data_IF_763507200636
#
_entry.id   IF_763507200636
#
_cell.length_a   1.000
_cell.length_b   1.000
_cell.length_c   1.000
_cell.angle_alpha   90.00
_cell.angle_beta   90.00
_cell.angle_gamma   90.00
#
_symmetry.space_group_name_H-M   'P 1'
#
loop_
_entity.id
_entity.type
_entity.pdbx_description
1 polymer ?
#
# COMPACT_ATOMS: atom_id res chain seq x y z
N UNK A 1 -20.44 -7.65 -12.88
CA UNK A 1 -19.37 -7.83 -11.41
C UNK A 1 -19.60 -9.66 -10.81
N UNK A 2 -18.84 -10.79 -11.39
CA UNK A 2 -19.08 -12.14 -11.21
C UNK A 2 -18.23 -12.15 -9.99
N UNK A 3 -18.88 -13.09 -8.56
CA UNK A 3 -18.44 -13.18 -7.44
C UNK A 3 -17.52 -14.38 -7.54
N UNK A 4 -16.39 -14.58 -6.98
CA UNK A 4 -15.90 -15.96 -7.45
C UNK A 4 -16.66 -16.90 -6.80
N UNK A 5 -17.08 -16.74 -5.71
CA UNK A 5 -18.47 -17.63 -5.52
C UNK A 5 -19.60 -17.97 -6.57
N UNK A 6 -19.98 -17.04 -7.76
CA UNK A 6 -21.01 -17.37 -8.76
C UNK A 6 -20.12 -17.79 -9.76
N UNK A 7 -19.08 -17.69 -9.73
CA UNK A 7 -18.22 -18.73 -10.98
C UNK A 7 -18.09 -19.92 -10.64
N UNK A 8 -18.00 -20.26 -9.60
CA UNK A 8 -17.55 -21.62 -8.71
C UNK A 8 -19.05 -22.16 -9.02
N UNK A 9 -19.78 -21.71 -8.05
CA UNK A 9 -21.21 -22.11 -8.00
C UNK A 9 -21.84 -22.76 -10.02
N UNK A 10 -21.79 -21.76 -10.84
CA UNK A 10 -22.57 -22.06 -12.23
C UNK A 10 -21.42 -22.78 -12.80
N UNK A 11 -20.38 -23.52 -12.49
CA UNK A 11 -19.61 -24.31 -13.03
C UNK A 11 -19.72 -25.84 -12.75
N UNK A 12 -20.74 -26.07 -11.75
CA UNK A 12 -21.08 -26.89 -11.10
C UNK A 12 -21.49 -28.65 -11.49
N UNK A 13 -21.37 -28.84 -13.45
CA UNK A 13 -22.02 -29.59 -14.17
C UNK A 13 -20.30 -30.33 -13.95
N UNK A 14 -21.08 -31.40 -13.55
CA UNK A 14 -19.59 -32.87 -14.19
C UNK A 14 -18.76 -33.52 -13.55
N UNK A 15 -17.99 -32.65 -13.38
CA UNK A 15 -16.12 -33.37 -13.64
C UNK A 15 -15.09 -32.36 -11.96
N UNK A 16 -15.10 -32.62 -10.76
CA UNK A 16 -14.70 -31.99 -9.55
C UNK A 16 -12.91 -31.82 -9.90
N UNK A 17 -12.20 -32.79 -10.91
CA UNK A 17 -11.27 -32.46 -11.42
C UNK A 17 -10.82 -31.11 -12.10
N UNK A 18 -11.49 -30.78 -13.39
CA UNK A 18 -11.34 -29.56 -13.59
C UNK A 18 -11.05 -28.78 -13.16
N UNK A 19 -9.96 -27.87 -13.06
CA UNK A 19 -9.89 -26.62 -12.68
C UNK A 19 -11.30 -25.31 -13.41
N UNK A 20 -11.91 -24.50 -12.61
CA UNK A 20 -12.94 -23.51 -13.32
C UNK A 20 -12.56 -22.93 -14.34
N UNK A 21 -11.02 -22.12 -14.04
CA UNK A 21 -10.79 -21.23 -15.07
C UNK A 21 -9.40 -21.70 -15.34
N UNK A 22 -8.88 -22.72 -16.37
CA UNK A 22 -7.38 -23.62 -16.19
C UNK A 22 -6.27 -22.37 -16.76
N UNK A 23 -7.09 -21.43 -17.34
CA UNK A 23 -6.01 -20.40 -18.36
C UNK A 23 -5.94 -19.43 -17.26
N UNK A 24 -6.19 -19.36 -16.34
CA UNK A 24 -6.13 -17.88 -15.49
C UNK A 24 -4.80 -17.71 -14.67
N UNK A 25 -3.82 -16.81 -14.90
CA UNK A 25 -2.60 -16.71 -14.38
C UNK A 25 -2.39 -16.00 -13.25
N UNK A 26 -3.81 -14.94 -13.73
CA UNK A 26 -3.51 -13.61 -12.50
C UNK A 26 -5.12 -13.00 -12.16
N UNK A 27 -4.99 -12.77 -10.67
CA UNK A 27 -6.01 -12.76 -9.97
C UNK A 27 -6.42 -11.44 -9.57
N UNK A 28 -7.50 -10.53 -9.53
CA UNK A 28 -7.03 -9.36 -8.71
C UNK A 28 -8.66 -9.71 -8.37
N UNK A 29 -8.82 -9.71 -6.61
CA UNK A 29 -9.94 -9.76 -5.84
C UNK A 29 -10.15 -8.19 -5.56
N UNK A 30 -11.20 -7.45 -5.63
CA UNK A 30 -11.68 -6.51 -4.66
C UNK A 30 -12.69 -6.71 -3.66
N UNK A 31 -12.42 -6.47 -2.68
CA UNK A 31 -13.25 -6.70 -0.61
C UNK A 31 -13.93 -5.62 -0.17
N UNK A 32 -14.60 -5.79 0.34
CA UNK A 32 -15.35 -4.37 1.22
C UNK A 32 -16.41 -3.51 0.64
N UNK A 33 -17.50 -2.84 1.31
CA UNK A 33 -18.19 -1.59 0.91
C UNK A 33 -19.11 -2.48 -0.85
N UNK A 34 -18.85 -1.73 -1.67
CA UNK A 34 -19.86 -1.84 -2.82
C UNK A 34 -19.61 -3.10 -3.90
N UNK A 35 -18.07 -4.07 -3.40
CA UNK A 35 -17.79 -5.35 -4.18
C UNK A 35 -18.22 -6.46 -3.16
N UNK A 36 -18.70 -5.81 -1.73
CA UNK A 36 -19.21 -7.32 -1.09
C UNK A 36 -18.32 -7.59 0.31
N UNK A 37 -19.15 -8.25 0.99
CA UNK A 37 -19.01 -8.94 2.41
C UNK A 37 -17.65 -9.91 2.36
N UNK A 38 -16.47 -10.14 3.18
CA UNK A 38 -15.93 -10.78 3.64
C UNK A 38 -16.06 -11.24 5.13
N UNK A 39 -17.15 -11.98 5.35
CA UNK A 39 -17.31 -12.45 6.51
C UNK A 39 -16.78 -14.28 7.42
N UNK A 40 -16.73 -14.36 8.46
CA UNK A 40 -16.48 -15.55 9.22
C UNK A 40 -16.79 -16.70 8.21
N UNK A 41 -18.23 -16.64 8.15
CA UNK A 41 -19.43 -17.50 7.59
C UNK A 41 -19.37 -17.49 6.00
N UNK A 42 -17.84 -17.41 4.91
CA UNK A 42 -17.45 -17.67 4.10
C UNK A 42 -16.76 -18.45 4.20
N UNK A 43 -16.54 -19.30 3.97
CA UNK A 43 -15.76 -21.04 4.01
C UNK A 43 -15.38 -21.16 2.89
N UNK A 44 -14.22 -21.32 2.69
CA UNK A 44 -13.60 -21.76 1.29
C UNK A 44 -13.42 -23.61 1.55
N UNK A 45 -13.39 -24.03 2.42
CA UNK A 45 -13.23 -25.12 2.26
C UNK A 45 -14.20 -26.15 1.48
N UNK A 46 -15.27 -26.02 1.12
CA UNK A 46 -16.19 -26.55 -0.36
C UNK A 46 -15.60 -26.30 -1.53
N UNK A 47 -14.88 -24.58 -1.38
CA UNK A 47 -14.18 -24.52 -2.72
C UNK A 47 -12.82 -25.65 -2.87
N UNK A 48 -12.32 -26.00 -2.10
CA UNK A 48 -10.98 -27.32 -2.03
C UNK A 48 -10.96 -28.07 -3.21
N UNK A 49 -12.60 -28.42 -3.28
CA UNK A 49 -12.94 -29.91 -4.04
C UNK A 49 -12.52 -29.89 -5.38
N UNK A 50 -12.76 -28.20 -5.49
CA UNK A 50 -12.44 -27.85 -7.37
C UNK A 50 -10.97 -26.74 -7.29
N UNK A 51 -10.35 -26.98 -7.36
CA UNK A 51 -9.33 -25.31 -7.62
C UNK A 51 -9.69 -24.62 -8.76
N UNK A 52 -9.72 -23.15 -8.51
CA UNK A 52 -10.40 -21.99 -9.50
C UNK A 52 -9.19 -22.29 -10.88
N UNK A 53 -7.87 -22.61 -10.55
CA UNK A 53 -7.04 -22.69 -11.72
C UNK A 53 -5.73 -23.38 -11.24
N UNK A 54 -4.77 -23.78 -12.20
CA UNK A 54 -4.10 -25.10 -11.82
C UNK A 54 -2.95 -23.94 -11.16
N UNK A 55 -2.27 -22.92 -11.57
CA UNK A 55 -1.40 -22.17 -10.85
C UNK A 55 -1.81 -20.63 -10.96
N UNK A 56 -1.78 -19.73 -9.60
CA UNK A 56 -1.52 -18.22 -9.98
C UNK A 56 -0.20 -17.94 -9.88
N UNK A 57 0.58 -17.12 -11.06
CA UNK A 57 1.76 -16.32 -11.41
C UNK A 57 1.58 -15.26 -10.56
N UNK A 58 0.42 -14.16 -10.26
CA UNK A 58 0.22 -13.19 -9.71
C UNK A 58 -1.41 -12.96 -8.57
N UNK A 59 -1.20 -12.93 -7.88
CA UNK A 59 -2.60 -12.56 -7.01
C UNK A 59 -2.23 -11.00 -6.26
N UNK A 60 -3.42 -10.26 -6.74
CA UNK A 60 -3.66 -8.82 -6.12
C UNK A 60 -5.19 -8.79 -5.02
N UNK A 61 -4.92 -8.17 -3.99
CA UNK A 61 -5.89 -8.34 -3.21
C UNK A 61 -6.08 -6.53 -2.92
N UNK A 62 -7.22 -6.20 -2.92
CA UNK A 62 -7.88 -5.07 -2.75
C UNK A 62 -8.37 -4.83 -1.89
N UNK A 63 -8.10 -4.03 -0.47
CA UNK A 63 -9.32 -4.38 0.62
C UNK A 63 -9.67 -2.85 1.19
N UNK A 64 -11.24 -2.62 0.91
CA UNK A 64 -11.73 -1.54 1.69
C UNK A 64 -12.20 -2.00 3.22
N UNK A 65 -11.54 -0.81 4.50
CA UNK A 65 -12.37 -1.22 5.38
C UNK A 65 -12.52 0.06 5.63
N UNK A 66 -14.18 -0.39 6.73
CA UNK A 66 -14.87 0.98 6.87
C UNK A 66 -15.26 0.49 8.40
N UNK A 67 -16.13 1.72 8.85
CA UNK A 67 -16.64 1.93 10.28
C UNK A 67 -17.71 0.50 10.70
N UNK A 68 -18.57 0.11 8.95
CA UNK A 68 -19.10 -1.36 9.15
C UNK A 68 -18.67 -2.19 9.17
N UNK A 69 -18.48 -3.55 9.78
CA UNK A 69 -17.35 -4.83 9.71
C UNK A 69 -18.16 -5.88 8.48
N UNK A 70 -17.76 -5.22 7.36
CA UNK A 70 -18.28 -5.97 6.29
C UNK A 70 -17.04 -6.92 5.94
N UNK A 71 -16.04 -6.34 5.88
CA UNK A 71 -14.72 -7.44 6.12
C UNK A 71 -13.75 -7.74 7.40
N UNK A 72 -13.58 -9.21 7.48
CA UNK A 72 -13.39 -9.59 8.85
C UNK A 72 -11.89 -10.42 8.86
N UNK A 73 -10.65 -10.16 9.39
CA UNK A 73 -9.38 -11.18 9.73
C UNK A 73 -9.73 -12.35 9.51
N UNK A 74 -10.80 -12.61 9.94
CA UNK A 74 -11.28 -14.50 9.54
C UNK A 74 -11.33 -14.75 8.12
N UNK A 75 -12.16 -14.20 7.87
CA UNK A 75 -12.68 -14.09 6.69
C UNK A 75 -11.46 -14.28 5.76
N UNK A 76 -10.46 -12.75 5.67
CA UNK A 76 -9.41 -12.50 4.78
C UNK A 76 -8.49 -13.91 5.34
N UNK A 77 -8.24 -14.67 6.13
CA UNK A 77 -7.20 -15.51 6.23
C UNK A 77 -7.60 -16.65 5.78
N UNK A 78 -8.90 -16.80 6.09
CA UNK A 78 -9.79 -18.00 4.80
C UNK A 78 -9.48 -17.72 3.36
N UNK A 79 -9.74 -16.32 2.89
CA UNK A 79 -9.41 -16.61 1.62
C UNK A 79 -8.26 -16.25 1.10
N UNK A 80 -7.09 -15.47 1.61
CA UNK A 80 -5.60 -16.13 1.39
C UNK A 80 -5.30 -18.09 1.54
N UNK A 81 -5.58 -18.63 2.76
CA UNK A 81 -5.59 -20.07 2.18
C UNK A 81 -6.00 -20.44 1.13
N UNK A 82 -7.04 -20.30 0.92
CA UNK A 82 -7.58 -20.93 -0.29
C UNK A 82 -6.77 -20.36 -1.65
N UNK A 83 -6.40 -18.92 -1.65
CA UNK A 83 -5.30 -18.14 -2.85
C UNK A 83 -3.52 -19.32 -2.34
N UNK A 84 -3.69 -19.76 -1.82
CA UNK A 84 -2.33 -20.32 -1.06
C UNK A 84 -2.23 -22.45 -1.92
N UNK A 85 -3.32 -22.43 -2.25
CA UNK A 85 -3.45 -23.94 -2.58
C UNK A 85 -3.34 -23.90 -3.67
N UNK A 86 -3.48 -22.51 -4.87
CA UNK A 86 -2.67 -22.29 -5.99
C UNK A 86 -1.83 -21.20 -6.57
N UNK A 87 -1.09 -21.19 -5.42
CA UNK A 87 0.71 -20.82 -5.38
C UNK A 87 1.64 -21.08 -4.93
N UNK A 88 2.57 -20.60 -5.59
CA UNK A 88 4.22 -20.82 -5.01
C UNK A 88 4.90 -19.81 -4.50
N UNK A 89 5.69 -20.19 -4.06
CA UNK A 89 7.09 -19.36 -3.57
C UNK A 89 7.34 -18.09 -4.46
N UNK A 90 7.17 -18.33 -5.91
CA UNK A 90 7.56 -17.30 -7.11
C UNK A 90 6.27 -16.44 -7.51
N UNK A 91 5.19 -16.85 -7.27
CA UNK A 91 3.68 -15.88 -7.06
C UNK A 91 3.88 -14.28 -6.49
N UNK A 92 3.85 -13.67 -7.22
CA UNK A 92 3.63 -12.34 -6.73
C UNK A 92 2.46 -12.36 -5.85
N UNK A 93 2.65 -11.09 -4.64
CA UNK A 93 1.60 -11.15 -3.97
C UNK A 93 1.23 -9.52 -3.44
N UNK A 94 0.45 -9.12 -4.22
CA UNK A 94 0.34 -7.53 -3.85
C UNK A 94 -0.94 -7.32 -2.89
N UNK A 95 -1.00 -6.39 -1.80
CA UNK A 95 -1.81 -5.86 -0.94
C UNK A 95 -2.32 -4.60 -1.50
N UNK A 96 -3.41 -3.97 -1.56
CA UNK A 96 -3.65 -2.69 -1.30
C UNK A 96 -4.77 -2.89 -0.16
N UNK A 97 -4.74 -1.71 0.95
CA UNK A 97 -5.41 -1.25 1.89
C UNK A 97 -5.87 0.09 1.94
N UNK A 98 -7.51 0.34 1.58
CA UNK A 98 -8.11 1.24 1.51
C UNK A 98 -9.36 1.76 2.64
N UNK A 99 -8.85 2.88 3.63
CA UNK A 99 -9.31 3.50 4.43
C UNK A 99 -10.65 4.32 4.38
N UNK A 100 -11.79 3.28 4.56
CA UNK A 100 -13.04 4.33 4.44
C UNK A 100 -13.49 4.62 5.76
N UNK A 101 -12.89 4.13 7.10
CA UNK A 101 -12.99 4.47 8.43
C UNK A 101 -13.04 5.97 9.06
N UNK A 102 -13.73 5.96 10.06
CA UNK A 102 -14.18 7.72 10.46
C UNK A 102 -12.63 8.20 11.53
N UNK A 103 -11.94 7.35 12.12
CA UNK A 103 -11.18 7.44 12.76
C UNK A 103 -9.46 7.24 12.37
N UNK A 104 -9.46 6.70 10.97
CA UNK A 104 -8.28 7.02 10.27
C UNK A 104 -7.60 5.38 10.83
N UNK A 105 -5.85 5.04 10.57
CA UNK A 105 -5.39 4.50 10.87
C UNK A 105 -4.15 4.68 11.60
N UNK A 106 -4.26 5.47 12.54
CA UNK A 106 -3.82 6.12 13.49
C UNK A 106 -3.13 4.73 14.31
N UNK A 107 -2.45 5.00 15.86
CA UNK A 107 -1.93 4.42 17.03
C UNK A 107 -3.19 3.44 17.75
N UNK A 108 -3.06 2.34 17.54
CA UNK A 108 -4.25 1.30 18.41
C UNK A 108 -3.56 0.79 19.64
N UNK A 109 -3.92 0.92 20.93
CA UNK A 109 -3.21 0.64 22.04
C UNK A 109 -4.22 -0.97 21.96
N UNK A 110 -2.76 -1.84 22.65
CA UNK A 110 -3.42 -3.18 22.81
C UNK A 110 -4.94 -3.90 23.01
N UNK A 111 -5.38 -3.17 23.65
CA UNK A 111 -7.00 -3.37 23.80
C UNK A 111 -7.78 -2.92 23.14
N UNK A 112 -7.48 -1.69 22.54
CA UNK A 112 -8.72 -1.44 21.09
C UNK A 112 -8.05 -2.14 20.10
N UNK A 113 -6.71 -2.32 20.12
CA UNK A 113 -6.38 -3.38 18.33
C UNK A 113 -7.35 -4.89 18.54
N UNK A 114 -7.12 -5.16 19.80
CA UNK A 114 -8.72 -6.70 19.37
C UNK A 114 -9.98 -6.08 19.00
N UNK A 115 -10.30 -5.25 19.48
CA UNK A 115 -10.99 -4.84 19.55
C UNK A 115 -11.72 -4.00 17.88
N UNK A 116 -10.76 -3.63 17.66
CA UNK A 116 -10.70 -2.52 15.80
C UNK A 116 -10.46 -3.63 15.52
N UNK A 117 -9.81 -4.61 15.20
CA UNK A 117 -9.09 -5.58 14.45
C UNK A 117 -9.57 -6.01 12.91
N UNK A 118 -10.66 -5.73 12.69
CA UNK A 118 -11.81 -5.32 11.11
C UNK A 118 -11.30 -4.37 10.65
N UNK A 119 -11.17 -3.26 11.25
CA UNK A 119 -11.02 -1.79 11.32
C UNK A 119 -9.99 -1.41 10.49
N UNK A 120 -8.40 -2.30 11.26
CA UNK A 120 -6.88 -2.03 11.15
C UNK A 120 -6.27 -2.48 10.32
N UNK A 121 -5.30 -1.55 9.47
CA UNK A 121 -4.57 -2.02 8.22
C UNK A 121 -3.59 -3.12 9.07
N UNK A 122 -3.25 -2.90 10.02
CA UNK A 122 -1.89 -3.84 10.77
C UNK A 122 -2.23 -5.35 11.10
N UNK A 123 -3.61 -5.45 10.96
CA UNK A 123 -3.90 -6.74 11.45
C UNK A 123 -4.11 -7.58 9.64
N UNK A 124 -4.55 -6.98 8.60
CA UNK A 124 -4.69 -7.79 7.06
C UNK A 124 -3.17 -8.18 7.06
N UNK A 125 -2.26 -7.37 7.36
CA UNK A 125 -0.99 -7.54 6.83
C UNK A 125 -0.20 -8.38 7.82
N UNK A 126 -0.06 -8.34 8.88
CA UNK A 126 -0.03 -9.57 9.85
C UNK A 126 -0.69 -10.76 9.23
N UNK A 127 -1.77 -11.12 8.91
CA UNK A 127 -2.64 -12.16 8.04
C UNK A 127 -1.50 -12.89 7.03
N UNK A 128 -1.34 -11.98 6.18
CA UNK A 128 -0.40 -12.46 5.13
C UNK A 128 0.69 -13.35 5.94
N UNK A 129 1.94 -12.21 6.40
CA UNK A 129 2.89 -12.80 6.98
C UNK A 129 2.90 -14.31 8.06
N UNK A 130 2.05 -14.30 8.72
CA UNK A 130 1.52 -15.11 9.42
C UNK A 130 1.24 -16.41 8.58
N UNK A 131 0.74 -16.00 7.70
CA UNK A 131 0.65 -17.53 6.71
C UNK A 131 1.68 -17.95 5.82
N UNK A 132 2.75 -17.05 5.89
CA UNK A 132 4.24 -17.07 5.56
C UNK A 132 3.93 -16.92 3.74
N UNK A 133 3.35 -15.44 3.62
CA UNK A 133 3.16 -14.63 2.47
C UNK A 133 4.12 -14.20 2.26
N UNK A 134 5.17 -13.81 1.68
CA UNK A 134 5.85 -12.47 1.14
C UNK A 134 5.25 -11.69 0.31
N UNK A 135 5.17 -10.51 0.57
CA UNK A 135 4.69 -9.33 0.11
C UNK A 135 5.38 -8.85 -0.36
N UNK A 136 5.12 -8.85 -2.23
CA UNK A 136 5.53 -7.68 -3.10
C UNK A 136 5.01 -6.24 -3.34
N UNK A 137 4.37 -5.86 -3.13
CA UNK A 137 4.09 -4.83 -3.37
C UNK A 137 2.31 -4.37 -1.93
N UNK A 138 2.71 -3.35 -0.94
CA UNK A 138 1.92 -2.75 -0.08
C UNK A 138 1.68 -1.55 -0.10
N UNK A 139 0.26 -1.45 -0.62
CA UNK A 139 -0.22 0.08 -0.78
C UNK A 139 -1.22 0.33 0.24
N UNK A 140 -0.77 1.69 1.35
CA UNK A 140 -2.38 2.09 2.39
C UNK A 140 -2.47 3.28 1.46
N UNK A 141 -3.64 3.29 1.65
CA UNK A 141 -4.80 4.53 1.44
C UNK A 141 -5.63 4.83 2.00
N UNK A 142 -5.43 6.15 2.11
CA UNK A 142 -6.73 6.89 2.81
C UNK A 142 -7.14 8.10 1.55
N UNK A 143 -9.01 6.96 1.34
CA UNK A 143 -9.69 8.15 0.65
C UNK A 143 -10.84 9.30 1.13
N UNK A 144 -10.38 9.33 2.15
CA UNK A 144 -10.85 10.42 2.82
C UNK A 144 -9.82 11.54 3.79
N UNK A 145 -8.64 11.63 2.96
CA UNK A 145 -7.19 12.40 2.80
C UNK A 145 -7.65 14.01 2.44
N UNK A 146 -8.09 14.80 3.07
CA UNK A 146 -7.40 16.19 2.77
C UNK A 146 -6.43 16.21 2.29
N UNK A 147 -6.29 17.15 1.06
CA UNK A 147 -5.04 17.39 0.42
C UNK A 147 -4.59 18.25 1.40
N UNK A 148 -3.10 17.48 1.09
CA UNK A 148 -1.93 18.56 1.89
C UNK A 148 -2.11 20.02 2.22
N UNK A 149 -2.17 20.29 1.09
CA UNK A 149 -2.55 21.78 0.84
C UNK A 149 -3.82 22.48 1.40
N UNK A 150 -4.81 21.72 2.09
CA UNK A 150 -6.34 22.82 2.37
C UNK A 150 -6.43 22.44 4.17
N UNK A 151 -5.14 21.70 4.70
CA UNK A 151 -4.83 21.48 6.02
C UNK A 151 -4.96 22.93 6.97
N UNK A 152 -4.50 24.02 6.41
CA UNK A 152 -4.32 25.32 7.20
C UNK A 152 -6.24 25.58 7.09
N UNK A 153 -6.66 25.36 6.55
CA UNK A 153 -8.15 25.95 7.23
C UNK A 153 -9.11 25.30 7.53
N UNK A 154 -8.74 23.58 8.33
CA UNK A 154 -9.90 22.99 8.29
C UNK A 154 -9.61 22.57 10.21
N UNK A 155 -10.57 22.89 10.93
CA UNK A 155 -10.59 22.45 12.47
C UNK A 155 -11.03 20.76 12.40
N UNK A 156 -10.71 20.12 11.72
CA UNK A 156 -11.20 18.76 11.59
C UNK A 156 -9.93 18.12 12.35
N UNK A 157 -10.09 16.81 12.96
CA UNK A 157 -9.09 16.30 13.36
C UNK A 157 -8.53 15.07 12.36
N UNK A 158 -7.15 15.64 12.60
CA UNK A 158 -6.41 15.16 11.58
C UNK A 158 -6.08 13.82 11.40
N UNK A 159 -6.42 12.73 10.35
CA UNK A 159 -6.45 11.44 9.92
C UNK A 159 -4.73 11.16 9.45
N UNK A 160 -4.31 10.45 10.56
CA UNK A 160 -3.06 9.69 10.40
C UNK A 160 -2.69 8.38 9.90
N UNK A 161 -1.54 7.78 9.55
CA UNK A 161 -1.66 6.14 9.56
C UNK A 161 -0.39 6.51 10.96
N UNK A 162 -0.26 5.15 11.25
CA UNK A 162 0.87 4.59 12.34
C UNK A 162 1.93 3.65 11.62
N UNK A 163 2.66 4.02 11.69
CA UNK A 163 3.83 3.07 10.78
C UNK A 163 4.31 2.01 11.53
N UNK A 164 3.59 1.21 11.58
CA UNK A 164 4.02 -0.67 11.77
C UNK A 164 5.80 -0.93 11.75
N UNK A 165 6.20 -2.00 12.18
CA UNK A 165 7.22 -2.17 11.87
C UNK A 165 7.39 -3.46 10.80
N UNK A 166 5.97 -3.89 10.43
CA UNK A 166 5.51 -5.13 10.02
C UNK A 166 5.57 -4.42 8.50
N UNK A 167 5.05 -3.22 7.97
CA UNK A 167 4.89 -2.98 7.10
C UNK A 167 5.98 -2.46 6.06
N UNK A 168 7.16 -2.50 6.87
CA UNK A 168 8.91 -2.91 6.14
C UNK A 168 8.57 -4.35 5.52
N UNK A 169 7.92 -5.12 6.27
CA UNK A 169 8.03 -6.66 5.72
C UNK A 169 7.47 -7.30 4.23
N UNK A 170 7.82 -6.08 2.99
CA UNK A 170 7.31 -6.40 1.41
C UNK A 170 8.34 -5.83 0.77
N UNK A 171 8.41 -6.01 -0.33
CA UNK A 171 9.57 -5.44 -1.21
C UNK A 171 9.15 -3.63 -1.76
N UNK A 172 7.87 -3.85 -1.93
CA UNK A 172 7.73 -2.18 -2.19
C UNK A 172 6.02 -1.43 -1.38
N UNK A 173 6.97 -1.12 -0.82
CA UNK A 173 5.87 -0.03 0.82
C UNK A 173 5.66 1.87 -0.45
N UNK A 174 4.21 1.56 -0.51
CA UNK A 174 3.58 2.35 -1.26
C UNK A 174 3.11 3.48 -0.17
N UNK A 175 3.08 4.51 0.41
CA UNK A 175 1.69 5.05 1.50
C UNK A 175 1.33 6.46 0.74
N UNK A 176 -0.11 5.96 0.20
CA UNK A 176 -1.25 7.71 0.32
C UNK A 176 -1.71 7.78 1.21
N UNK A 177 -1.34 7.71 2.45
CA UNK A 177 -1.75 8.57 3.61
C UNK A 177 -1.07 9.35 4.38
N UNK A 178 -1.48 10.11 5.24
CA UNK A 178 -0.81 11.23 5.93
C UNK A 178 0.05 10.41 7.13
N UNK A 179 1.51 10.34 7.31
CA UNK A 179 2.11 9.34 8.15
C UNK A 179 2.44 10.61 9.07
N UNK A 180 1.61 10.17 10.56
CA UNK A 180 1.78 10.16 11.81
C UNK A 180 2.74 9.66 12.33
N UNK A 181 2.27 9.29 13.44
CA UNK A 181 3.49 8.39 14.80
C UNK A 181 4.19 7.44 14.08
N UNK A 182 5.00 7.61 13.87
CA UNK A 182 6.32 6.13 13.49
C UNK A 182 6.12 5.32 15.02
N UNK A 183 6.27 4.07 14.46
CA UNK A 183 7.00 3.30 15.73
C UNK A 183 8.28 3.18 16.21
N UNK A 184 9.40 4.04 16.31
CA UNK A 184 10.53 3.93 16.28
C UNK A 184 11.24 3.40 17.57
N UNK A 185 10.51 3.20 18.32
CA UNK A 185 11.06 1.89 19.52
C UNK A 185 11.14 0.97 19.93
N UNK A 186 10.36 0.08 19.04
CA UNK A 186 9.98 -1.29 19.32
C UNK A 186 10.74 -2.33 18.03
N UNK A 187 11.45 -1.53 17.36
CA UNK A 187 12.25 -2.97 16.32
C UNK A 187 13.31 -2.87 17.23
N UNK A 188 13.54 -4.13 17.96
CA UNK A 188 15.16 -4.52 18.44
C UNK A 188 15.96 -3.73 17.35
N UNK A 189 17.11 -3.78 17.72
CA UNK A 189 18.14 -3.39 16.74
C UNK A 189 19.14 -4.48 15.91
N UNK A 190 18.34 -5.43 16.60
CA UNK A 190 18.41 -6.56 15.26
C UNK A 190 17.81 -7.25 14.38
N UNK A 191 16.64 -6.36 14.37
CA UNK A 191 15.09 -6.80 13.72
C UNK A 191 15.42 -5.93 12.10
N UNK A 192 16.26 -6.84 11.31
CA UNK A 192 16.44 -6.03 9.98
C UNK A 192 15.70 -6.59 8.59
N UNK A 193 15.02 -6.01 8.13
CA UNK A 193 13.67 -5.46 7.39
C UNK A 193 14.67 -5.76 5.72
N UNK A 194 15.05 -7.47 5.35
CA UNK A 194 15.43 -7.38 4.21
C UNK A 194 15.42 -7.32 2.75
N UNK A 195 13.45 -7.39 3.42
CA UNK A 195 12.70 -7.29 1.99
C UNK A 195 12.44 -6.00 1.43
N UNK A 196 12.30 -4.98 1.97
CA UNK A 196 12.17 -4.24 1.80
C UNK A 196 13.13 -2.93 0.57
N UNK A 197 12.81 -2.72 -0.63
CA UNK A 197 13.43 -2.05 -1.87
C UNK A 197 13.26 -0.78 -1.88
N UNK A 198 11.76 -0.22 -1.86
CA UNK A 198 10.88 0.49 -2.38
C UNK A 198 10.51 1.43 -1.59
N UNK A 199 10.31 2.47 -1.28
CA UNK A 199 9.59 3.28 -0.08
C UNK A 199 8.81 4.71 -0.78
N UNK A 200 7.67 4.73 -0.92
CA UNK A 200 7.29 5.54 -2.15
C UNK A 200 5.92 6.30 -0.90
N UNK A 201 6.07 7.76 -0.80
CA UNK A 201 5.55 8.47 -0.23
C UNK A 201 4.71 9.26 -1.26
N UNK A 202 3.33 9.07 -1.41
CA UNK A 202 2.48 9.94 -2.27
C UNK A 202 1.18 10.68 -2.06
N UNK A 203 1.70 12.02 -2.54
CA UNK A 203 0.73 12.78 -1.96
C UNK A 203 0.40 13.17 -0.34
N UNK A 204 1.68 12.59 0.52
CA UNK A 204 1.00 12.90 2.16
C UNK A 204 2.17 13.59 2.39
N UNK A 205 1.76 13.68 3.52
CA UNK A 205 1.87 14.73 4.39
C UNK A 205 3.09 13.21 6.11
N UNK A 206 4.57 13.97 6.41
CA UNK A 206 5.07 13.30 6.92
C UNK A 206 5.38 13.78 8.28
N UNK A 207 4.64 13.90 9.61
CA UNK A 207 5.38 14.53 10.84
C UNK A 207 6.46 14.37 11.37
N UNK A 208 6.78 13.06 11.78
CA UNK A 208 8.47 12.56 12.21
C UNK A 208 9.23 12.34 11.40
N UNK A 209 9.90 13.21 10.72
CA UNK A 209 10.07 12.53 9.27
C UNK A 209 11.87 11.86 10.20
N UNK A 210 12.36 12.03 11.26
CA UNK A 210 13.38 11.75 11.71
C UNK A 210 13.26 10.12 11.97
N UNK A 211 11.77 10.68 12.54
CA UNK A 211 11.09 9.10 13.09
C UNK A 211 11.31 8.20 12.20
N UNK A 212 11.03 8.65 10.31
CA UNK A 212 10.81 7.78 9.72
C UNK A 212 12.02 7.44 8.86
N UNK A 213 13.17 8.43 9.22
CA UNK A 213 14.04 7.49 8.63
C UNK A 213 14.78 6.75 9.27
N UNK A 214 14.87 6.81 10.72
CA UNK A 214 15.24 6.07 11.56
C UNK A 214 14.26 4.72 11.33
N UNK A 215 13.32 5.30 11.55
CA UNK A 215 12.43 3.57 11.02
C UNK A 215 12.93 2.87 9.93
N UNK A 216 13.10 3.29 8.82
CA UNK A 216 13.73 3.00 7.29
C UNK A 216 15.23 2.78 7.64
N UNK A 217 16.03 3.15 8.45
CA UNK A 217 17.32 3.30 8.35
C UNK A 217 17.47 0.91 9.08
N UNK A 218 16.40 0.64 9.43
CA UNK A 218 16.27 -0.94 9.82
C UNK A 218 15.56 -1.67 8.48
N UNK A 219 16.08 -0.95 7.38
CA UNK A 219 15.76 -1.63 5.98
C UNK A 219 16.95 -1.48 5.26
N UNK A 220 18.03 -2.49 5.58
CA UNK A 220 19.38 -1.96 5.08
C UNK A 220 19.24 -2.50 3.26
N UNK A 221 18.30 -3.18 2.75
CA UNK A 221 18.46 -3.25 1.21
C UNK A 221 17.33 -2.04 0.66
N UNK A 222 16.62 -1.08 1.35
CA UNK A 222 15.97 -0.16 0.88
C UNK A 222 16.96 0.72 0.01
N UNK A 223 17.06 0.48 -1.90
CA UNK A 223 17.45 0.99 -2.79
C UNK A 223 16.99 2.41 -3.08
N UNK A 224 15.42 2.74 -3.06
CA UNK A 224 15.08 3.96 -3.13
C UNK A 224 14.03 4.32 -2.32
N UNK A 225 13.82 5.74 -1.82
CA UNK A 225 12.75 6.67 -1.85
C UNK A 225 12.23 7.74 -2.71
N UNK A 226 10.87 7.35 -2.78
CA UNK A 226 10.26 8.53 -3.79
C UNK A 226 9.27 9.02 -3.40
N UNK A 227 8.91 10.60 -3.35
CA UNK A 227 7.97 11.45 -2.64
C UNK A 227 7.23 12.09 -3.93
N UNK A 228 6.10 11.57 -4.21
CA UNK A 228 5.46 11.94 -5.18
C UNK A 228 5.01 13.27 -5.09
N UNK A 229 4.93 14.86 -5.97
CA UNK A 229 4.53 15.73 -5.98
C UNK A 229 3.26 16.06 -6.79
N UNK A 230 1.93 16.21 -6.18
CA UNK A 230 0.73 16.34 -7.37
C UNK A 230 1.37 17.62 -8.41
N UNK A 231 1.12 17.30 -9.30
CA UNK A 231 1.77 18.47 -10.48
C UNK A 231 0.72 19.85 -10.21
N UNK A 232 -0.65 19.68 -9.89
CA UNK A 232 -1.33 20.78 -9.52
C UNK A 232 -0.58 21.52 -8.77
N UNK A 233 0.03 21.47 -7.52
CA UNK A 233 0.72 21.89 -6.84
C UNK A 233 2.05 22.40 -6.32
N UNK A 234 2.91 21.67 -7.74
CA UNK A 234 3.97 21.42 -7.96
C UNK A 234 4.93 23.24 -8.15
N UNK A 235 3.86 23.88 -8.51
CA UNK A 235 3.67 25.93 -8.43
C UNK A 235 3.68 26.14 -7.03
N UNK A 236 2.93 25.86 -6.37
CA UNK A 236 2.84 26.34 -4.98
C UNK A 236 4.23 25.52 -4.16
N UNK A 237 4.66 24.43 -3.94
CA UNK A 237 5.45 23.93 -4.01
C UNK A 237 6.91 24.64 -3.57
N UNK A 238 7.39 25.00 -4.85
CA UNK A 238 8.29 25.80 -5.32
C UNK A 238 8.70 27.49 -4.71
N UNK A 239 7.04 28.07 -4.77
CA UNK A 239 6.71 28.88 -4.15
C UNK A 239 7.10 29.49 -3.05
N UNK A 240 6.85 28.45 -2.19
CA UNK A 240 6.61 28.33 -0.30
C UNK A 240 8.27 28.48 0.12
N UNK A 241 7.98 29.64 1.20
CA UNK A 241 8.93 30.11 1.94
C UNK A 241 9.47 29.59 3.25
N UNK A 242 10.85 29.72 3.27
CA UNK A 242 11.71 29.04 4.39
C UNK A 242 10.96 29.01 5.65
N UNK A 243 9.96 29.65 6.36
CA UNK A 243 9.10 30.16 7.54
C UNK A 243 7.94 29.40 7.67
N UNK A 244 8.03 28.64 6.83
CA UNK A 244 6.92 27.48 6.37
C UNK A 244 6.59 25.76 7.01
N UNK A 245 8.05 25.65 7.50
CA UNK A 245 9.15 24.69 7.26
C UNK A 245 10.13 24.64 8.45
N UNK A 246 10.26 25.49 9.50
CA UNK A 246 11.37 25.67 10.24
C UNK A 246 11.28 24.58 11.82
N UNK A 247 9.95 24.16 11.24
CA UNK A 247 9.47 22.96 12.25
C UNK A 247 9.70 21.77 12.12
N UNK A 248 11.18 21.18 12.70
CA UNK A 248 11.78 19.54 12.39
C UNK A 248 10.17 18.40 11.95
N UNK A 249 9.21 18.91 12.21
CA UNK A 249 8.43 17.98 12.44
C UNK A 249 6.95 18.21 11.03
N UNK A 250 7.43 19.36 10.14
CA UNK A 250 6.39 19.92 9.11
C UNK A 250 7.11 20.12 8.26
N UNK A 251 8.19 19.35 7.33
CA UNK A 251 8.79 19.30 6.07
C UNK A 251 8.05 18.97 5.06
N UNK A 252 7.57 20.25 4.31
CA UNK A 252 7.16 19.59 2.65
C UNK A 252 7.39 19.07 1.73
N UNK A 253 6.78 18.56 0.53
CA UNK A 253 7.40 18.20 -0.61
C UNK A 253 8.49 18.79 -1.40
N UNK A 254 9.39 19.63 -0.63
CA UNK A 254 10.65 20.29 -1.41
C UNK A 254 11.95 19.14 -1.05
N UNK A 255 12.78 19.51 -1.74
CA UNK A 255 14.15 19.16 -1.69
C UNK A 255 14.96 19.26 -0.45
N UNK A 256 14.89 20.35 0.26
CA UNK A 256 15.38 20.84 1.50
C UNK A 256 14.87 20.36 2.60
N UNK A 257 13.26 19.94 2.53
CA UNK A 257 12.55 19.27 3.27
C UNK A 257 13.24 17.67 3.74
N UNK A 258 14.11 17.23 3.02
CA UNK A 258 14.31 15.62 3.06
C UNK A 258 16.21 16.01 2.91
N UNK A 259 16.53 17.15 3.42
CA UNK A 259 17.71 16.78 3.27
C UNK A 259 18.53 15.62 4.33
N UNK A 260 18.27 15.34 5.44
CA UNK A 260 18.71 14.13 6.44
C UNK A 260 19.21 12.87 5.85
N UNK A 261 17.55 12.94 4.59
CA UNK A 261 17.95 11.42 4.24
C UNK A 261 19.64 10.82 3.55
N UNK A 262 20.47 11.68 2.69
CA UNK A 262 21.69 11.13 2.77
C UNK A 262 22.42 10.82 3.39
N UNK A 263 22.03 11.32 5.01
CA UNK A 263 22.93 11.40 6.34
C UNK A 263 23.13 9.90 7.21
N UNK A 264 21.33 9.40 6.91
CA UNK A 264 20.32 8.39 7.90
C UNK A 264 20.39 7.69 6.93
N UNK A 265 20.43 7.40 5.48
CA UNK A 265 20.40 5.92 4.24
C UNK A 265 21.35 6.29 3.49
N UNK A 266 22.41 6.53 3.56
CA UNK A 266 23.35 6.53 2.54
C UNK A 266 23.59 6.27 1.21
N UNK A 267 23.34 4.72 1.54
CA UNK A 267 23.33 4.59 0.13
C UNK A 267 21.70 3.95 -0.78
N UNK A 268 20.78 4.54 -0.20
CA UNK A 268 19.50 4.80 -0.83
C UNK A 268 19.35 6.30 -1.36
N UNK A 269 18.69 5.94 -2.91
CA UNK A 269 18.24 7.11 -4.17
C UNK A 269 17.26 7.50 -3.21
N UNK A 270 17.18 9.11 -3.44
CA UNK A 270 16.22 9.45 -3.04
C UNK A 270 15.59 10.32 -4.56
N UNK A 271 14.45 10.61 -4.62
CA UNK A 271 13.62 11.54 -6.20
C UNK A 271 12.62 12.20 -5.40
N UNK A 272 12.34 13.48 -5.69
CA UNK A 272 11.28 13.80 -6.08
C UNK A 272 10.48 13.63 -7.05
N UNK A 273 9.44 13.17 -7.22
CA UNK A 273 8.89 12.51 -8.72
C UNK A 273 7.16 13.71 -8.71
N UNK A 274 7.58 14.34 -10.09
CA UNK A 274 6.27 14.81 -9.83
C UNK A 274 5.20 14.07 -10.79
N UNK A 275 4.10 14.32 -10.44
CA UNK A 275 2.79 13.22 -10.76
C UNK A 275 2.51 12.87 -12.21
N UNK A 276 3.17 14.16 -13.06
CA UNK A 276 3.27 13.85 -14.55
C UNK A 276 4.48 13.28 -15.65
N UNK A 277 5.15 12.38 -14.72
CA UNK A 277 6.41 11.91 -15.27
C UNK A 277 5.64 9.73 -15.53
N UNK A 278 4.71 9.98 -16.06
CA UNK A 278 4.43 8.86 -16.93
C UNK A 278 4.21 9.46 -18.08
N UNK A 279 5.73 8.38 -19.09
CA UNK A 279 5.39 8.57 -20.24
C UNK A 279 5.97 9.58 -21.49
N UNK A 280 7.64 9.57 -21.12
CA UNK A 280 8.72 9.82 -22.56
C UNK A 280 9.65 9.13 -22.01
N UNK A 281 9.57 7.80 -23.06
CA UNK A 281 10.70 7.25 -23.52
C UNK A 281 9.88 6.49 -24.56
N UNK A 282 10.26 6.34 -25.77
CA UNK A 282 10.06 5.53 -26.90
C UNK A 282 9.14 6.40 -27.90
N UNK A 283 9.97 7.42 -29.18
CA UNK A 283 9.99 6.38 -30.46
C UNK A 283 10.77 7.60 -31.32
N UNK A 284 11.67 7.00 -32.07
CA UNK A 284 12.93 7.35 -32.89
C UNK A 284 12.02 8.16 -34.16
N UNK A 285 12.71 9.14 -34.54
CA UNK A 285 13.02 9.59 -36.55
C UNK A 285 12.28 10.45 -36.84
N UNK A 286 13.06 11.18 -37.56
CA UNK A 286 12.52 11.63 -38.96
C UNK A 286 11.54 12.57 -39.18
N UNK A 287 11.56 14.45 -39.58
CA UNK A 287 11.46 14.42 -40.80
C UNK A 287 11.42 16.05 -41.01
N UNK A 288 13.10 16.55 -41.09
CA UNK A 288 13.18 17.79 -42.59
C UNK A 288 12.28 18.77 -42.15
N UNK A 289 13.39 20.22 -42.38
CA UNK A 289 13.06 21.40 -42.88
C UNK A 289 11.97 22.21 -42.92
N UNK A 290 12.07 23.58 -42.25
CA UNK A 290 11.92 24.50 -42.99
C UNK A 290 12.62 25.85 -42.34
N UNK A 291 13.74 26.36 -42.40
CA UNK A 291 13.63 27.78 -42.27
C UNK A 291 12.57 28.83 -42.31
N UNK A 292 12.80 30.15 -42.36
CA UNK A 292 12.53 31.34 -42.95
C UNK A 292 13.17 32.49 -42.34
N UNK A 293 14.31 32.80 -43.19
CA UNK A 293 15.35 34.26 -43.22
C UNK A 293 14.46 35.45 -43.40
N UNK A 294 14.09 36.26 -42.79
CA UNK A 294 14.18 37.64 -43.34
C UNK A 294 14.51 38.33 -41.84
#
# INVERSE_FOLDING_TARGET
LLTVHSILESTYTSDPTTAAMPQLERITVHIGEEWGKLLISHTYDNLKLRPLCAYLSEVNLDVKLSDVEVVTCSGFRSLVRYFLEMTDSNTIWNLTLEDCTSNGQGYYGPSDMNRCRNKVFISYVRILLDLGVAINRLTLLDRRKISPYMMIMSLNKRRSLYMYPDFKRCRELFVCYDIGLVAPLFAHENDRFLTLRIFEVDESHVLYKSDLLEYLSTAPNLSEIRVVVPSTWAKRVSSCKRGCFTSPDFACFRPDGWCGVQTRLPTTKFALVGSDDESIDGNHENSRTQLPSA
#
